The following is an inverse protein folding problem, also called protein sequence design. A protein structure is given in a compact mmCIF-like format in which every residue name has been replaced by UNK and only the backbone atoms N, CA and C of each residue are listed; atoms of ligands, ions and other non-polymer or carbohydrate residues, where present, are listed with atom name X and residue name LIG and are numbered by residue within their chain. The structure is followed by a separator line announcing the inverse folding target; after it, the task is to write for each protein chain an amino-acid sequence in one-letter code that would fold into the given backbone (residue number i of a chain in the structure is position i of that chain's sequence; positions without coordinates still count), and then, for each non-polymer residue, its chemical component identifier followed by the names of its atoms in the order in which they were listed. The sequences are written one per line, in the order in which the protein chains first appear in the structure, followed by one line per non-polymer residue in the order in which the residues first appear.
data_IF_303071527908
#
_entry.id   IF_303071527908
#
_cell.length_a   1.000
_cell.length_b   1.000
_cell.length_c   1.000
_cell.angle_alpha   90.00
_cell.angle_beta   90.00
_cell.angle_gamma   90.00
#
_symmetry.space_group_name_H-M   'P 1'
#
loop_
_entity.id
_entity.type
_entity.pdbx_description
1 polymer ?
#
# COMPACT_ATOMS: atom_id res chain seq x y z
N UNK A 1 -22.94 24.48 -19.59
CA UNK A 1 -22.62 24.06 -18.15
C UNK A 1 -22.54 25.30 -17.55
N UNK A 2 -23.08 24.77 -16.05
CA UNK A 2 -22.65 25.76 -14.84
C UNK A 2 -21.65 24.98 -13.99
N UNK A 3 -20.97 25.93 -13.62
CA UNK A 3 -19.42 25.83 -12.48
C UNK A 3 -19.80 24.67 -11.63
N UNK A 4 -21.06 24.69 -11.46
CA UNK A 4 -21.58 23.70 -9.86
C UNK A 4 -21.88 22.26 -10.43
N UNK A 5 -22.89 22.51 -11.79
CA UNK A 5 -22.70 21.19 -12.41
C UNK A 5 -21.47 20.12 -12.52
N UNK A 6 -20.50 21.09 -13.54
CA UNK A 6 -19.03 20.64 -13.78
C UNK A 6 -18.07 20.30 -12.17
N UNK A 7 -18.65 20.93 -11.52
CA UNK A 7 -17.89 20.35 -9.91
C UNK A 7 -18.26 19.27 -9.38
N UNK A 8 -20.07 18.84 -9.40
CA UNK A 8 -20.73 17.79 -9.23
C UNK A 8 -20.17 16.62 -9.85
N UNK A 9 -20.01 16.91 -11.15
CA UNK A 9 -19.44 15.61 -11.89
C UNK A 9 -18.41 15.05 -11.66
N UNK A 10 -17.16 15.95 -11.78
CA UNK A 10 -15.69 15.96 -11.13
C UNK A 10 -15.63 15.14 -10.26
N UNK A 11 -16.68 15.25 -8.91
CA UNK A 11 -16.71 15.05 -7.75
C UNK A 11 -17.05 13.49 -8.00
N UNK A 12 -18.38 13.07 -8.40
CA UNK A 12 -18.77 11.88 -8.85
C UNK A 12 -17.76 10.94 -9.06
N UNK A 13 -16.71 11.24 -10.13
CA UNK A 13 -15.79 10.45 -10.78
C UNK A 13 -14.83 10.62 -9.87
N UNK A 14 -14.49 11.44 -9.07
CA UNK A 14 -13.56 11.76 -8.41
C UNK A 14 -13.56 10.29 -7.32
N UNK A 15 -14.74 10.38 -6.95
CA UNK A 15 -15.39 9.54 -6.16
C UNK A 15 -15.23 7.91 -6.53
N UNK A 16 -15.71 7.83 -7.72
CA UNK A 16 -15.79 6.28 -8.42
C UNK A 16 -14.35 6.07 -8.76
N UNK A 17 -13.21 6.87 -9.12
CA UNK A 17 -11.92 6.27 -9.31
C UNK A 17 -11.26 5.91 -7.58
N UNK A 18 -11.62 6.43 -7.13
CA UNK A 18 -11.11 6.14 -5.85
C UNK A 18 -11.89 5.19 -5.13
N UNK A 19 -12.62 4.92 -4.79
CA UNK A 19 -13.75 3.64 -5.06
C UNK A 19 -13.06 2.73 -5.70
N UNK A 20 -12.26 2.37 -7.05
CA UNK A 20 -11.49 1.67 -7.19
C UNK A 20 -10.85 0.89 -6.29
N UNK A 21 -10.09 1.72 -6.01
CA UNK A 21 -8.90 1.59 -4.82
C UNK A 21 -9.11 1.46 -3.37
N UNK A 22 -10.43 1.99 -2.82
CA UNK A 22 -10.83 1.81 -1.43
C UNK A 22 -11.82 0.40 -1.22
N UNK A 23 -12.09 0.04 -2.49
CA UNK A 23 -13.32 -1.51 -2.34
C UNK A 23 -12.88 -2.77 -1.58
N UNK A 24 -11.03 -3.09 -1.92
CA UNK A 24 -10.72 -3.72 -1.46
C UNK A 24 -10.35 -3.28 -0.42
N UNK A 25 -9.41 -2.29 0.50
CA UNK A 25 -9.40 -2.02 1.90
C UNK A 25 -10.42 -1.64 2.65
N UNK A 26 -11.63 -1.48 2.26
CA UNK A 26 -13.07 -1.44 2.48
C UNK A 26 -12.99 -2.51 3.91
N UNK A 27 -13.64 -3.35 3.09
CA UNK A 27 -13.70 -4.63 4.26
C UNK A 27 -11.99 -4.76 5.14
N UNK A 28 -11.32 -4.82 5.17
CA UNK A 28 -9.98 -4.49 6.16
C UNK A 28 -10.31 -3.43 7.07
N UNK A 29 -11.18 -2.10 6.53
CA UNK A 29 -11.08 -1.02 7.72
C UNK A 29 -12.10 -1.32 8.44
N UNK A 30 -12.92 -1.78 8.03
CA UNK A 30 -14.31 -2.11 8.71
C UNK A 30 -14.26 -3.00 9.96
N UNK A 31 -13.32 -4.20 9.40
CA UNK A 31 -13.17 -5.36 10.68
C UNK A 31 -12.36 -4.49 11.58
N UNK A 32 -11.25 -3.46 11.22
CA UNK A 32 -10.42 -3.16 12.40
C UNK A 32 -10.82 -1.74 13.00
N UNK A 33 -12.21 -1.77 13.05
CA UNK A 33 -12.80 -0.56 14.11
C UNK A 33 -13.10 -1.01 15.65
N UNK A 34 -12.58 -0.07 16.30
CA UNK A 34 -11.86 1.58 16.68
C UNK A 34 -10.94 1.31 16.10
N UNK A 35 -9.81 0.82 16.01
CA UNK A 35 -8.65 0.75 15.95
C UNK A 35 -7.81 0.66 14.65
N UNK A 36 -7.59 1.73 14.19
CA UNK A 36 -6.98 1.79 12.67
C UNK A 36 -5.86 1.69 12.71
N UNK A 37 -5.26 1.13 11.29
CA UNK A 37 -4.03 0.96 11.32
C UNK A 37 -3.47 2.19 11.01
N UNK A 38 -1.41 1.55 11.44
CA UNK A 38 -0.81 2.68 10.81
C UNK A 38 -1.12 2.67 9.34
N UNK A 39 -0.73 4.06 8.91
CA UNK A 39 -0.66 4.73 7.51
C UNK A 39 0.25 3.85 6.51
N UNK A 40 1.31 3.43 7.51
CA UNK A 40 2.63 2.80 6.44
C UNK A 40 1.51 1.09 5.83
N UNK A 41 0.84 0.76 7.07
CA UNK A 41 0.26 -0.38 7.16
C UNK A 41 -0.93 -0.16 6.02
N UNK A 42 -1.86 1.00 5.84
CA UNK A 42 -2.63 0.71 4.92
C UNK A 42 -2.32 0.79 3.66
N UNK A 43 -0.64 1.54 3.34
CA UNK A 43 -0.49 1.78 2.33
C UNK A 43 0.43 0.63 1.35
N UNK A 44 0.83 -0.07 2.28
CA UNK A 44 1.91 -1.75 1.93
C UNK A 44 0.35 -2.76 1.36
N UNK A 45 -0.44 -2.05 2.20
CA UNK A 45 -1.98 -2.72 1.56
C UNK A 45 -2.49 -2.61 0.38
N UNK A 46 -2.55 -1.40 -0.04
CA UNK A 46 -2.56 -0.86 -1.24
C UNK A 46 -1.71 -1.39 -2.27
N UNK A 47 -0.04 -1.22 -1.77
CA UNK A 47 0.59 -1.81 -3.10
C UNK A 47 1.04 -3.31 -3.01
N UNK A 48 0.43 -4.16 -2.06
CA UNK A 48 0.14 -5.38 -2.70
C UNK A 48 -1.42 -5.41 -3.64
N UNK A 49 -2.46 -5.38 -3.32
CA UNK A 49 -3.69 -5.41 -3.76
C UNK A 49 -3.60 -4.75 -5.35
N UNK A 50 -2.50 -3.88 -5.73
CA UNK A 50 -2.24 -3.58 -7.33
C UNK A 50 -1.14 -4.64 -7.69
N UNK A 51 0.15 -4.76 -7.09
CA UNK A 51 0.66 -6.11 -7.05
C UNK A 51 0.07 -7.31 -7.69
N UNK A 52 -0.84 -7.36 -7.27
CA UNK A 52 -2.03 -8.84 -7.33
C UNK A 52 -2.86 -8.50 -8.37
N UNK A 53 -2.91 -7.34 -9.09
CA UNK A 53 -3.71 -7.18 -10.12
C UNK A 53 -3.17 -6.92 -11.62
N UNK A 54 -2.05 -7.42 -11.50
CA UNK A 54 -1.54 -7.83 -12.98
C UNK A 54 -0.88 -6.65 -13.74
N UNK A 55 -1.66 -5.79 -13.32
CA UNK A 55 -1.84 -4.26 -14.49
C UNK A 55 -0.64 -3.75 -14.14
N UNK A 56 0.73 -4.05 -15.27
CA UNK A 56 2.06 -2.88 -14.92
C UNK A 56 1.42 -1.34 -14.92
N UNK A 57 2.00 -0.99 -14.41
CA UNK A 57 1.83 0.76 -13.98
C UNK A 57 3.20 1.22 -14.73
N UNK A 58 2.46 2.33 -15.36
CA UNK A 58 2.96 3.34 -15.84
C UNK A 58 4.24 3.94 -14.92
N UNK A 59 4.35 4.07 -13.99
CA UNK A 59 5.74 3.99 -12.58
C UNK A 59 6.54 3.50 -12.65
N UNK A 60 6.14 1.77 -13.18
CA UNK A 60 7.24 0.50 -13.17
C UNK A 60 8.05 0.37 -14.02
N UNK A 61 7.49 1.75 -14.75
CA UNK A 61 8.18 1.14 -16.49
C UNK A 61 10.34 1.43 -16.28
N UNK A 62 10.79 2.26 -15.40
CA UNK A 62 12.02 2.80 -15.28
C UNK A 62 12.50 1.73 -13.61
N UNK A 63 11.74 1.24 -12.81
CA UNK A 63 11.75 0.92 -11.98
C UNK A 63 10.70 -0.09 -11.20
N UNK A 64 10.87 -1.21 -10.65
CA UNK A 64 9.33 -2.02 -10.12
C UNK A 64 9.62 -1.78 -8.55
N UNK A 65 8.31 -2.28 -8.26
CA UNK A 65 8.43 -2.24 -6.16
C UNK A 65 9.28 -3.18 -5.89
N UNK A 66 10.21 -4.86 -6.75
CA UNK A 66 11.13 -5.60 -6.60
C UNK A 66 12.22 -5.05 -6.86
N UNK A 67 12.67 -3.75 -7.38
CA UNK A 67 13.73 -3.77 -7.24
C UNK A 67 14.05 -2.66 -6.27
N UNK A 68 13.50 -2.26 -5.66
CA UNK A 68 13.74 -1.51 -4.69
C UNK A 68 14.51 -1.79 -3.51
N UNK A 69 15.87 -0.96 -3.33
CA UNK A 69 16.98 -1.13 -1.84
C UNK A 69 15.96 -1.10 -0.88
N UNK A 70 16.25 -2.56 -0.23
CA UNK A 70 15.82 -2.68 1.39
C UNK A 70 16.33 -2.43 2.48
N UNK A 71 17.93 -2.12 2.05
CA UNK A 71 18.44 -1.66 2.94
C UNK A 71 18.49 -2.84 4.60
N UNK A 72 18.49 -3.88 4.39
CA UNK A 72 18.09 -4.73 5.61
C UNK A 72 19.43 -4.60 6.60
N UNK A 73 20.36 -5.32 5.75
CA UNK A 73 21.28 -5.08 6.47
C UNK A 73 22.13 -3.86 7.17
N UNK A 74 22.01 -3.09 6.78
CA UNK A 74 22.03 -1.53 7.67
C UNK A 74 20.97 -1.32 8.78
N UNK A 75 19.98 -2.06 8.82
CA UNK A 75 18.85 -1.70 9.77
C UNK A 75 19.39 -1.73 11.18
N UNK A 76 19.23 -1.00 12.06
CA UNK A 76 19.74 -1.63 13.77
C UNK A 76 18.92 -2.52 14.12
N UNK A 77 18.81 -3.16 15.16
CA UNK A 77 17.83 -4.50 15.55
C UNK A 77 16.65 -3.21 16.34
N UNK A 78 16.41 -2.42 16.75
CA UNK A 78 15.34 -1.28 16.96
C UNK A 78 14.57 -1.21 16.48
N UNK A 79 15.06 -0.73 14.94
CA UNK A 79 14.16 -0.75 13.70
C UNK A 79 14.09 -1.73 13.27
N UNK A 80 14.62 -3.09 12.99
CA UNK A 80 13.85 -4.36 12.53
C UNK A 80 13.20 -5.03 13.42
N UNK A 81 12.97 -4.84 15.01
CA UNK A 81 11.76 -4.59 15.72
C UNK A 81 10.43 -4.08 15.63
N UNK A 82 10.83 -2.70 15.18
CA UNK A 82 9.50 -1.77 14.85
C UNK A 82 9.16 -2.47 13.24
N UNK A 83 9.54 -2.90 12.48
CA UNK A 83 9.41 -3.67 11.03
C UNK A 83 8.93 -4.86 11.51
N UNK A 84 9.17 -5.62 12.24
CA UNK A 84 8.08 -6.92 12.36
C UNK A 84 6.87 -6.74 13.25
N UNK A 85 7.15 -6.02 14.33
CA UNK A 85 5.74 -5.43 14.66
C UNK A 85 4.48 -4.95 13.28
N UNK A 86 4.91 -3.74 12.41
CA UNK A 86 4.70 -3.32 11.56
C UNK A 86 3.80 -4.68 10.28
N UNK A 87 5.07 -5.52 10.29
CA UNK A 87 4.46 -7.05 9.64
C UNK A 87 3.51 -8.01 10.26
N UNK A 88 3.56 -7.62 11.31
CA UNK A 88 2.32 -8.67 12.21
C UNK A 88 1.01 -7.77 12.44
N UNK A 89 0.85 -6.53 12.40
CA UNK A 89 0.35 -5.34 12.58
C UNK A 89 -0.85 -5.80 10.95
N UNK A 90 0.45 -5.77 9.54
CA UNK A 90 -0.34 -6.18 8.46
C UNK A 90 -1.05 -7.03 8.09
N UNK A 91 -0.65 -8.33 8.76
CA UNK A 91 -1.34 -9.88 8.56
C UNK A 91 -2.50 -9.47 9.08
N UNK A 92 -2.30 -8.80 10.65
CA UNK A 92 -3.95 -8.63 10.94
C UNK A 92 -5.02 -7.58 10.25
N UNK A 93 -4.23 -6.85 9.57
CA UNK A 93 -5.09 -5.77 8.76
C UNK A 93 -5.73 -6.02 7.51
N UNK A 94 -4.86 -6.99 6.85
CA UNK A 94 -5.37 -7.47 5.55
C UNK A 94 -5.74 -9.20 5.46
N UNK A 95 -6.17 -9.30 6.94
CA UNK A 95 -6.83 -10.64 7.33
C UNK A 95 -8.49 -11.48 6.11
N UNK A 96 -8.83 -10.39 6.26
CA UNK A 96 -10.16 -9.85 5.29
C UNK A 96 -9.88 -10.48 3.77
N UNK A 97 -8.83 -9.55 3.35
CA UNK A 97 -8.46 -9.96 1.55
C UNK A 97 -7.79 -10.90 2.13
N UNK A 98 -6.38 -10.86 2.33
CA UNK A 98 -5.55 -11.84 2.23
C UNK A 98 -5.12 -12.99 3.68
N UNK A 99 -5.75 -14.03 3.33
CA UNK A 99 -5.77 -15.17 4.36
C UNK A 99 -4.60 -15.93 4.77
N UNK A 100 -3.83 -16.29 3.23
CA UNK A 100 -2.80 -17.00 3.21
C UNK A 100 -1.77 -16.30 2.55
N UNK A 101 -0.92 -17.24 2.30
CA UNK A 101 0.80 -16.43 1.57
C UNK A 101 0.67 -16.60 0.00
N UNK A 102 -0.49 -17.70 -0.48
CA UNK A 102 -0.75 -18.05 -1.76
C UNK A 102 -1.28 -16.80 -2.85
N UNK A 103 -2.12 -16.29 -1.71
CA UNK A 103 -2.59 -15.13 -1.93
C UNK A 103 -1.89 -13.66 -2.23
N UNK A 104 -0.93 -13.51 -1.67
CA UNK A 104 0.14 -12.80 -1.82
C UNK A 104 1.13 -12.76 -2.88
N UNK A 105 1.35 -11.66 -4.12
CA UNK A 105 2.46 -11.54 -5.15
C UNK A 105 3.48 -12.64 -4.99
N UNK A 106 4.30 -13.23 -6.15
CA UNK A 106 4.89 -14.24 -6.14
C UNK A 106 6.20 -13.43 -5.59
N UNK A 107 6.78 -14.63 -4.23
CA UNK A 107 8.51 -14.01 -3.83
C UNK A 107 7.87 -13.01 -2.63
N UNK A 108 6.72 -12.63 -2.28
CA UNK A 108 6.86 -11.25 -1.71
C UNK A 108 6.87 -11.63 -0.55
N UNK A 109 7.77 -10.36 0.06
CA UNK A 109 8.13 -10.43 1.61
C UNK A 109 7.62 -9.43 2.08
N UNK A 110 6.71 -9.66 2.40
CA UNK A 110 6.38 -8.35 4.36
C UNK A 110 7.13 -7.41 4.61
N UNK A 111 8.01 -8.25 5.43
CA UNK A 111 9.05 -7.59 6.10
C UNK A 111 9.79 -6.77 5.05
N UNK A 112 10.23 -7.57 4.35
CA UNK A 112 11.18 -6.49 3.01
C UNK A 112 10.27 -5.73 2.31
N UNK A 113 8.96 -5.88 2.47
CA UNK A 113 8.18 -4.42 1.51
C UNK A 113 8.27 -3.29 2.79
N UNK A 114 8.35 -3.57 3.99
CA UNK A 114 8.48 -2.36 4.71
C UNK A 114 10.02 -1.90 5.21
N UNK A 115 10.56 -2.81 5.11
CA UNK A 115 12.39 -2.37 4.85
C UNK A 115 12.67 -1.24 3.40
N UNK A 116 11.79 -1.64 2.15
CA UNK A 116 12.02 -0.84 1.03
C UNK A 116 10.68 0.64 1.28
N UNK A 117 10.29 0.53 2.08
CA UNK A 117 9.17 1.45 2.10
C UNK A 117 10.04 2.66 3.08
N UNK A 118 10.73 2.27 3.84
CA UNK A 118 11.05 3.34 5.03
C UNK A 118 12.67 3.14 4.53
N UNK A 119 13.59 2.83 3.26
CA UNK A 119 14.32 3.01 3.02
C UNK A 119 14.68 4.04 1.70
N UNK A 120 13.75 4.27 1.14
CA UNK A 120 13.25 5.25 0.25
C UNK A 120 13.95 6.78 0.99
N UNK A 121 14.40 6.91 1.85
CA UNK A 121 14.75 8.38 2.31
C UNK A 121 14.76 9.52 1.79
N UNK A 122 13.27 9.38 1.26
CA UNK A 122 12.60 11.39 1.36
C UNK A 122 11.66 11.46 2.45
N UNK A 123 11.57 12.62 2.78
CA UNK A 123 10.33 13.09 3.58
C UNK A 123 9.03 12.78 3.41
N UNK A 124 8.79 11.73 3.75
CA UNK A 124 7.30 11.00 3.10
C UNK A 124 8.24 9.65 2.11
N UNK A 125 8.91 9.06 3.11
CA UNK A 125 9.12 7.80 2.04
C UNK A 125 8.37 6.53 1.36
N UNK A 126 6.94 7.13 1.66
CA UNK A 126 5.84 6.38 1.58
C UNK A 126 4.90 7.36 0.16
N UNK A 127 5.70 8.31 -0.70
CA UNK A 127 5.71 9.01 -1.48
C UNK A 127 5.74 8.16 -3.13
N UNK A 128 7.02 7.21 -2.97
CA UNK A 128 7.05 6.39 -4.13
C UNK A 128 5.64 5.22 -4.33
N UNK A 129 5.21 5.00 -3.13
CA UNK A 129 4.74 4.19 -2.64
C UNK A 129 3.01 4.41 -3.25
N UNK A 130 3.46 5.73 -2.69
CA UNK A 130 1.88 6.66 -2.99
C UNK A 130 1.81 6.39 -4.54
N UNK A 131 3.08 7.23 -5.46
CA UNK A 131 2.89 7.38 -6.66
C UNK A 131 2.85 5.51 -7.46
N UNK A 132 3.10 4.68 -7.07
CA UNK A 132 2.98 3.46 -7.63
C UNK A 132 1.38 3.51 -7.56
N UNK A 133 0.42 3.79 -6.67
CA UNK A 133 -1.02 3.82 -5.96
C UNK A 133 -1.54 4.86 -7.02
N UNK A 134 -1.42 6.00 -7.41
CA UNK A 134 -2.17 7.31 -7.87
C UNK A 134 -2.20 7.33 -9.60
N UNK A 135 -1.54 6.38 -9.59
CA UNK A 135 -1.28 6.53 -11.84
C UNK A 135 -2.97 5.33 -11.61
#
# INVERSE_FOLDING_TARGET
MNRRQVSGIEIDKQNKKAWQDHKRECKCLKSCKPRYPPDSVRLLGRVVIKLMEETPSESEKLYSFYDLESNINKLTEDKREGLRQLAMTFQHFMREEIQDASQLPPSFDIFEAFAKGLSTGLPGGMDLAATFIQQ
#
